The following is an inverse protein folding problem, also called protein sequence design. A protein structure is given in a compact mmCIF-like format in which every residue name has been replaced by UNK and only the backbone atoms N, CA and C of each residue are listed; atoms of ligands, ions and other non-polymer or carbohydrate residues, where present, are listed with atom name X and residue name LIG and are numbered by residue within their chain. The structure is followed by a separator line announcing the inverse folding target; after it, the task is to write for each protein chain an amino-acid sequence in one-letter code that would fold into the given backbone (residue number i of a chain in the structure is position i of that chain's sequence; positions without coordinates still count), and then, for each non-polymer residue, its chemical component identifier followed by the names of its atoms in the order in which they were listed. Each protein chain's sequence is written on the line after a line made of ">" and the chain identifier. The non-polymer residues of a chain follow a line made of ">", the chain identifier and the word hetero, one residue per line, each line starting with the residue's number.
data_IF_716534468220
#
_entry.id   IF_716534468220
#
_cell.length_a   1.000
_cell.length_b   1.000
_cell.length_c   1.000
_cell.angle_alpha   90.00
_cell.angle_beta   90.00
_cell.angle_gamma   90.00
#
_symmetry.space_group_name_H-M   'P 1'
#
loop_
_entity.id
_entity.type
_entity.pdbx_description
1 polymer ?
#
# COMPACT_ATOMS: atom_id res chain seq x y z
N UNK A 1 -8.81 -3.96 -30.77
CA UNK A 1 -8.16 -2.94 -30.79
C UNK A 1 -7.75 -2.87 -29.01
N UNK A 2 -7.13 -2.78 -28.59
CA UNK A 2 -6.98 -2.06 -26.74
C UNK A 2 -6.90 -0.84 -27.54
N UNK A 3 -7.44 -0.25 -26.37
CA UNK A 3 -7.63 1.51 -26.14
C UNK A 3 -6.35 1.86 -26.06
N UNK A 4 -5.94 2.81 -26.02
CA UNK A 4 -4.47 3.54 -25.35
C UNK A 4 -4.70 4.04 -24.21
N UNK A 5 -3.78 4.60 -23.52
CA UNK A 5 -3.80 4.99 -22.36
C UNK A 5 -4.51 4.32 -20.94
N UNK A 6 -4.42 4.61 -19.86
CA UNK A 6 -5.16 4.15 -18.75
C UNK A 6 -7.00 4.01 -18.82
N UNK A 7 -7.31 3.11 -18.53
CA UNK A 7 -9.42 3.41 -18.11
C UNK A 7 -9.46 4.37 -17.05
N UNK A 8 -10.42 4.90 -16.78
CA UNK A 8 -10.71 5.88 -16.05
C UNK A 8 -10.09 5.58 -14.47
N UNK A 9 -10.47 4.19 -13.99
CA UNK A 9 -10.54 3.67 -12.76
C UNK A 9 -8.59 3.82 -12.87
N UNK A 10 -7.72 3.73 -13.63
CA UNK A 10 -6.30 3.69 -13.47
C UNK A 10 -5.85 4.91 -13.72
N UNK A 11 -6.56 6.01 -14.04
CA UNK A 11 -6.01 7.23 -14.00
C UNK A 11 -5.70 8.33 -13.19
N UNK A 12 -4.36 8.59 -12.65
CA UNK A 12 -3.81 9.16 -11.38
C UNK A 12 -3.84 7.86 -10.67
N UNK A 13 -3.29 6.90 -10.89
CA UNK A 13 -2.95 6.13 -9.81
C UNK A 13 -1.91 6.09 -9.18
N UNK A 14 -1.63 6.74 -7.50
CA UNK A 14 -0.39 6.95 -6.85
C UNK A 14 -0.98 6.42 -5.24
N UNK A 15 -0.25 6.12 -5.05
CA UNK A 15 -0.16 5.71 -3.70
C UNK A 15 0.57 6.90 -2.72
N UNK A 16 -0.24 7.38 -1.78
CA UNK A 16 0.07 7.97 -0.32
C UNK A 16 0.62 7.22 0.60
N UNK A 17 1.80 6.34 0.42
CA UNK A 17 2.32 5.93 1.57
C UNK A 17 2.28 6.22 2.74
N UNK A 18 3.28 7.75 2.78
CA UNK A 18 3.63 8.31 3.71
C UNK A 18 2.10 8.51 5.02
N UNK A 19 1.00 8.92 4.64
CA UNK A 19 -0.07 9.25 5.30
C UNK A 19 -0.17 7.41 5.39
N UNK A 20 -0.68 6.68 4.57
CA UNK A 20 -0.88 5.25 5.09
C UNK A 20 -0.08 4.58 6.35
N UNK A 21 1.26 4.75 6.59
CA UNK A 21 2.11 4.52 6.98
C UNK A 21 1.82 5.20 8.48
N UNK A 22 1.86 6.51 8.64
CA UNK A 22 1.70 7.55 9.77
C UNK A 22 0.44 6.88 10.45
N UNK A 23 -0.94 6.87 9.83
CA UNK A 23 -2.19 6.54 9.99
C UNK A 23 -1.88 5.57 10.77
N UNK A 24 -1.96 4.21 9.84
CA UNK A 24 -1.57 2.83 10.74
C UNK A 24 -1.06 3.21 11.90
N UNK A 25 0.01 3.79 11.94
CA UNK A 25 0.70 2.92 13.20
C UNK A 25 0.25 4.24 14.32
N UNK A 26 -0.29 5.35 13.88
CA UNK A 26 -0.95 5.89 15.16
C UNK A 26 -2.42 5.68 15.41
N UNK A 27 -2.79 4.46 14.61
CA UNK A 27 -4.27 3.92 14.76
C UNK A 27 -4.18 2.87 15.62
N UNK A 28 -3.30 2.62 15.78
CA UNK A 28 -2.62 0.62 16.59
C UNK A 28 -1.69 0.80 17.40
N UNK A 29 -1.65 2.41 18.09
CA UNK A 29 -0.85 2.80 19.16
C UNK A 29 0.65 2.77 18.74
N UNK A 30 0.95 2.44 17.79
CA UNK A 30 2.43 2.19 17.80
C UNK A 30 3.74 3.01 17.54
N UNK A 31 4.48 3.67 18.56
CA UNK A 31 5.74 4.59 18.74
C UNK A 31 6.89 3.74 17.05
N UNK A 32 6.97 5.24 16.81
CA UNK A 32 8.55 4.76 16.12
C UNK A 32 9.51 3.90 16.40
N UNK A 33 9.64 3.76 17.29
CA UNK A 33 10.50 3.20 18.27
C UNK A 33 10.59 1.91 18.09
N UNK A 34 8.84 1.32 17.90
CA UNK A 34 8.87 -0.06 18.08
C UNK A 34 9.42 -0.63 16.51
N UNK A 35 9.49 -0.18 15.37
CA UNK A 35 10.49 -0.42 14.40
C UNK A 35 11.76 -0.68 14.23
N UNK A 36 12.19 -0.06 15.84
CA UNK A 36 13.95 -0.44 15.82
C UNK A 36 14.42 -1.89 15.01
N UNK A 37 13.70 -2.91 15.37
CA UNK A 37 14.41 -4.26 15.15
C UNK A 37 14.27 -4.38 13.79
N UNK A 38 14.01 -3.00 12.76
CA UNK A 38 13.80 -3.56 11.25
C UNK A 38 13.87 -2.44 10.29
N UNK A 39 14.27 -1.10 11.16
CA UNK A 39 14.99 -0.13 10.24
C UNK A 39 15.11 1.17 11.51
N UNK A 40 15.53 1.71 11.30
CA UNK A 40 16.16 3.03 11.71
C UNK A 40 14.87 3.82 11.97
N UNK A 41 15.43 4.57 13.24
CA UNK A 41 13.96 5.91 13.21
C UNK A 41 13.94 6.98 12.42
N UNK A 42 15.26 6.93 11.70
CA UNK A 42 15.41 8.05 10.87
C UNK A 42 14.93 7.64 9.36
N UNK A 43 14.92 6.43 9.21
CA UNK A 43 14.21 5.87 7.51
C UNK A 43 12.52 6.14 7.84
N UNK A 44 12.42 5.71 9.19
CA UNK A 44 10.65 5.62 9.47
C UNK A 44 10.37 6.92 8.94
N UNK A 45 11.24 7.88 9.65
CA UNK A 45 10.52 9.08 9.77
C UNK A 45 10.65 9.67 8.41
N UNK A 46 11.75 9.25 7.97
CA UNK A 46 11.91 10.05 6.40
C UNK A 46 10.83 9.24 5.49
N UNK A 47 9.93 7.66 5.99
CA UNK A 47 9.31 7.31 4.47
C UNK A 47 8.06 8.06 5.43
N UNK A 48 7.31 8.35 6.65
CA UNK A 48 6.67 8.73 6.96
C UNK A 48 6.44 10.61 6.41
N UNK A 49 7.25 11.05 5.98
CA UNK A 49 7.70 12.77 5.47
C UNK A 49 8.02 12.54 3.97
N UNK A 50 7.58 11.63 3.22
CA UNK A 50 7.44 11.45 2.31
C UNK A 50 8.99 11.42 1.38
N UNK A 51 9.95 11.36 2.22
CA UNK A 51 11.48 11.49 1.24
C UNK A 51 12.05 10.57 1.56
N UNK A 52 11.54 9.03 1.31
CA UNK A 52 11.91 7.80 0.83
C UNK A 52 10.70 6.85 0.40
N UNK A 53 10.91 6.00 -0.16
CA UNK A 53 10.25 4.95 -0.45
C UNK A 53 10.44 3.96 -0.16
N UNK A 54 9.74 3.01 0.49
CA UNK A 54 9.99 1.52 0.98
C UNK A 54 10.10 1.22 -0.18
N UNK A 55 11.11 -0.36 -0.52
CA UNK A 55 11.05 -1.47 -0.80
C UNK A 55 9.96 -2.26 -0.67
N UNK A 56 9.72 -3.52 -1.34
CA UNK A 56 8.66 -4.24 -0.88
C UNK A 56 9.31 -5.02 0.29
N UNK A 57 10.58 -5.61 0.09
CA UNK A 57 11.06 -5.86 1.53
C UNK A 57 10.66 -5.18 2.52
N UNK A 58 10.95 -4.54 2.68
CA UNK A 58 10.84 -3.00 3.60
C UNK A 58 9.32 -2.79 3.98
N UNK A 59 8.29 -2.54 2.83
CA UNK A 59 7.37 -2.75 3.24
C UNK A 59 6.38 -4.29 3.67
N UNK A 60 7.17 -5.06 4.16
CA UNK A 60 6.87 -6.98 4.56
C UNK A 60 7.39 -6.45 5.89
N UNK A 61 8.71 -5.86 6.22
CA UNK A 61 9.23 -5.51 7.32
C UNK A 61 8.33 -4.84 8.17
N UNK A 62 7.76 -3.89 7.78
CA UNK A 62 6.97 -2.34 8.62
C UNK A 62 5.63 -3.38 8.53
N UNK A 63 4.77 -4.10 7.94
CA UNK A 63 3.88 -4.80 8.34
C UNK A 63 3.78 -5.11 9.18
N UNK A 64 4.61 -6.32 9.36
CA UNK A 64 5.34 -7.44 10.31
C UNK A 64 5.28 -6.42 11.84
N UNK A 65 5.68 -5.69 11.67
CA UNK A 65 5.95 -4.63 13.35
C UNK A 65 4.43 -4.79 13.96
N UNK A 66 3.33 -4.17 12.06
CA UNK A 66 2.43 -3.68 13.25
C UNK A 66 1.06 -4.86 12.60
N UNK A 67 1.74 -6.26 12.52
CA UNK A 67 0.48 -6.94 12.31
C UNK A 67 -0.39 -7.02 11.25
N UNK A 68 -0.09 -6.57 10.58
CA UNK A 68 -0.68 -6.10 9.57
C UNK A 68 0.01 -7.04 8.22
N UNK A 69 -0.98 -7.63 7.23
CA UNK A 69 -0.52 -8.08 6.08
C UNK A 69 -0.44 -7.03 5.45
N UNK A 70 1.35 -6.79 4.27
CA UNK A 70 1.78 -6.22 4.16
C UNK A 70 0.52 -5.15 2.71
N UNK A 71 -0.13 -6.57 2.21
CA UNK A 71 -1.14 -5.47 1.36
C UNK A 71 -2.51 -4.66 2.31
N UNK A 72 -2.74 -4.97 3.61
CA UNK A 72 -3.39 -4.13 3.72
C UNK A 72 -3.02 -2.58 3.78
N UNK A 73 -1.47 -2.91 4.35
CA UNK A 73 -1.07 -1.44 4.40
C UNK A 73 -0.90 -0.65 2.76
N UNK A 74 -0.61 -1.61 2.54
CA UNK A 74 -0.28 -1.00 0.86
C UNK A 74 -1.68 -0.41 0.31
N UNK A 75 -2.92 -1.15 0.68
CA UNK A 75 -4.33 -0.98 0.46
C UNK A 75 -4.47 0.61 0.94
N UNK A 76 -4.28 0.72 2.38
CA UNK A 76 -4.50 1.92 2.98
C UNK A 76 -3.66 3.60 1.95
N UNK A 77 -2.66 2.64 1.18
CA UNK A 77 -1.97 3.84 0.52
C UNK A 77 -3.02 4.56 -1.15
N UNK A 78 -3.24 3.40 -1.51
CA UNK A 78 -4.06 3.54 -2.76
C UNK A 78 -5.78 3.98 -2.44
N UNK A 79 -6.08 3.33 -1.47
CA UNK A 79 -7.60 3.92 -1.10
C UNK A 79 -7.99 4.03 0.38
N UNK A 80 -7.33 5.73 0.65
CA UNK A 80 -7.31 6.00 1.86
C UNK A 80 -8.84 6.64 2.49
N UNK A 81 -9.90 6.87 1.86
CA UNK A 81 -10.50 7.30 1.94
C UNK A 81 -11.95 6.53 2.63
N UNK A 82 -11.53 5.08 3.08
CA UNK A 82 -12.22 4.41 3.91
C UNK A 82 -12.61 2.40 3.15
N UNK A 83 -13.43 2.47 3.62
CA UNK A 83 -13.73 0.89 3.41
C UNK A 83 -14.66 0.51 1.86
N UNK A 84 -15.13 1.52 2.14
CA UNK A 84 -16.23 1.98 0.18
C UNK A 84 -14.89 1.72 -0.80
N UNK A 85 -14.28 2.99 -0.56
CA UNK A 85 -13.16 3.17 -1.17
C UNK A 85 -12.43 2.04 -1.52
N UNK A 86 -11.98 1.29 -0.51
CA UNK A 86 -10.74 -0.20 -1.30
C UNK A 86 -11.88 -0.96 -1.29
N UNK A 87 -13.19 -0.90 -1.48
CA UNK A 87 -14.05 -2.08 -1.97
C UNK A 87 -14.09 -2.22 -3.61
N UNK A 88 -14.33 -0.76 -4.00
CA UNK A 88 -14.11 -0.43 -5.19
C UNK A 88 -12.65 -0.99 -5.91
N UNK A 89 -11.89 -0.69 -5.16
CA UNK A 89 -10.34 -0.98 -5.77
C UNK A 89 -9.63 -2.38 -5.88
N UNK A 90 -10.88 -2.94 -4.91
CA UNK A 90 -10.64 -4.34 -4.45
C UNK A 90 -11.56 -5.19 -5.78
N UNK A 91 -12.14 -4.55 -5.91
CA UNK A 91 -13.14 -5.15 -7.49
C UNK A 91 -12.61 -5.33 -8.63
N UNK A 92 -11.46 -3.46 -8.71
CA UNK A 92 -10.98 -3.94 -9.91
C UNK A 92 -9.56 -4.78 -9.80
N UNK A 93 -9.34 -4.99 -8.54
CA UNK A 93 -7.60 -5.85 -8.64
C UNK A 93 -8.41 -7.13 -8.42
N UNK A 94 -9.33 -7.54 -8.43
CA UNK A 94 -9.87 -8.68 -8.13
C UNK A 94 -9.85 -9.49 -9.75
N UNK A 95 -10.47 -8.40 -10.86
CA UNK A 95 -10.87 -8.54 -12.10
C UNK A 95 -9.68 -9.06 -12.56
N UNK A 96 -8.81 -7.69 -12.51
CA UNK A 96 -7.82 -7.85 -13.15
C UNK A 96 -6.25 -9.13 -12.74
N UNK A 97 -6.63 -9.68 -11.78
CA UNK A 97 -6.40 -10.84 -11.27
C UNK A 97 -6.76 -12.04 -11.82
N UNK A 98 -7.80 -12.03 -12.10
CA UNK A 98 -8.54 -13.18 -12.79
C UNK A 98 -7.83 -13.02 -14.57
N UNK A 99 -8.33 -11.94 -14.89
CA UNK A 99 -7.56 -11.51 -15.89
C UNK A 99 -6.24 -12.16 -16.23
N UNK A 100 -5.27 -11.57 -16.14
CA UNK A 100 -3.74 -12.00 -16.00
C UNK A 100 -3.93 -13.47 -15.56
N UNK A 101 -4.47 -14.48 -14.79
CA UNK A 101 -4.04 -15.97 -14.33
C UNK A 101 -4.97 -16.47 -15.62
N UNK A 102 -5.61 -15.85 -16.47
CA UNK A 102 -6.86 -16.67 -17.52
C UNK A 102 -5.90 -16.29 -18.59
N UNK A 103 -4.90 -15.24 -18.78
CA UNK A 103 -3.91 -15.24 -20.35
C UNK A 103 -2.71 -16.30 -19.55
N UNK A 104 -2.76 -16.26 -18.58
CA UNK A 104 -1.37 -17.28 -18.04
C UNK A 104 -1.45 -18.40 -18.34
N UNK A 105 -3.09 -19.09 -18.09
CA UNK A 105 -3.27 -20.34 -18.50
C UNK A 105 -3.48 -20.74 -20.07
N UNK A 106 -3.60 -19.51 -20.93
CA UNK A 106 -3.97 -20.08 -21.81
C UNK A 106 -2.53 -20.51 -23.08
#
# INVERSE_FOLDING_TARGET
>A
MRKSGPSPEMKKVRSNFPQALRRARNALGIAQEQFDQVSSRTYVSALERGLKQPTLGKLEELAEVMNLHPLTLLALSYAPKGVADWERLAALVTRQIGEVLELEGS
#
